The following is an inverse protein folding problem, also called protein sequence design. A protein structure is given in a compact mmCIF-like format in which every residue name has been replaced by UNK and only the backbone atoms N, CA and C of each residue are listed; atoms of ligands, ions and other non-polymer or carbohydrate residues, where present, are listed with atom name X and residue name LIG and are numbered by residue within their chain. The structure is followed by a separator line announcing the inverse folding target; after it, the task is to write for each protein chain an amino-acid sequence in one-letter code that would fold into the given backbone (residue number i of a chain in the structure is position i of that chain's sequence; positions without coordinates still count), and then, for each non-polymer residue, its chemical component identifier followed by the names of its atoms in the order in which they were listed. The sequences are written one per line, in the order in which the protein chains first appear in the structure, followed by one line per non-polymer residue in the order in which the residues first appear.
data_IF_295380469549
#
_entry.id   IF_295380469549
#
_cell.length_a   1.000
_cell.length_b   1.000
_cell.length_c   1.000
_cell.angle_alpha   90.00
_cell.angle_beta   90.00
_cell.angle_gamma   90.00
#
_symmetry.space_group_name_H-M   'P 1'
#
loop_
_entity.id
_entity.type
_entity.pdbx_description
1 polymer ?
#
# COMPACT_ATOMS: atom_id res chain seq x y z
N UNK A 1 17.25 -10.49 -9.62
CA UNK A 1 17.34 -11.32 -11.03
C UNK A 1 16.48 -12.24 -10.72
N UNK A 2 15.53 -12.08 -12.37
CA UNK A 2 14.66 -12.97 -12.45
C UNK A 2 14.84 -14.34 -12.76
N UNK A 3 14.45 -15.10 -12.36
CA UNK A 3 15.08 -16.58 -12.68
C UNK A 3 13.91 -17.58 -13.93
N UNK A 4 14.34 -17.40 -14.85
CA UNK A 4 13.45 -17.65 -16.17
C UNK A 4 12.81 -19.29 -15.98
N UNK A 5 12.99 -19.73 -14.65
CA UNK A 5 12.05 -21.30 -14.46
C UNK A 5 10.82 -20.90 -13.75
N UNK A 6 10.84 -19.53 -13.53
CA UNK A 6 8.97 -19.32 -12.69
C UNK A 6 8.01 -18.06 -13.55
N UNK A 7 8.52 -18.16 -14.84
CA UNK A 7 7.01 -17.97 -15.97
C UNK A 7 6.23 -18.97 -16.08
N UNK A 8 5.36 -19.21 -15.16
CA UNK A 8 4.04 -19.69 -15.38
C UNK A 8 2.64 -18.84 -14.95
N UNK A 9 2.10 -19.85 -14.65
CA UNK A 9 0.20 -19.58 -14.72
C UNK A 9 0.22 -18.37 -13.26
N UNK A 10 0.97 -18.38 -12.55
CA UNK A 10 1.44 -17.08 -11.17
C UNK A 10 1.51 -16.25 -11.63
N UNK A 11 1.95 -15.69 -13.06
CA UNK A 11 2.21 -14.26 -13.46
C UNK A 11 1.05 -13.31 -13.82
N UNK A 12 -0.39 -13.92 -13.73
CA UNK A 12 -1.41 -13.80 -14.28
C UNK A 12 -2.06 -13.18 -12.59
N UNK A 13 -1.38 -13.50 -11.45
CA UNK A 13 -1.80 -12.66 -10.49
C UNK A 13 -0.90 -11.23 -10.07
N UNK A 14 -0.08 -11.01 -11.07
CA UNK A 14 0.61 -9.72 -11.50
C UNK A 14 -0.54 -9.00 -11.69
N UNK A 15 -1.82 -9.16 -12.23
CA UNK A 15 -2.85 -8.11 -13.06
C UNK A 15 -3.44 -7.71 -12.08
N UNK A 16 -4.61 -8.60 -11.27
CA UNK A 16 -5.54 -8.84 -9.76
C UNK A 16 -4.37 -8.18 -8.90
N UNK A 17 -3.28 -8.43 -8.60
CA UNK A 17 -2.49 -7.32 -7.58
C UNK A 17 -2.40 -5.88 -8.40
N UNK A 18 -1.75 -5.78 -8.90
CA UNK A 18 -1.92 -4.01 -9.83
C UNK A 18 -2.96 -3.58 -9.51
N UNK A 19 -4.38 -4.46 -9.94
CA UNK A 19 -5.75 -3.28 -9.87
C UNK A 19 -5.95 -2.83 -8.76
N UNK A 20 -5.64 -4.28 -7.15
CA UNK A 20 -5.89 -4.16 -5.80
C UNK A 20 -4.71 -2.98 -5.13
N UNK A 21 -3.55 -2.64 -5.98
CA UNK A 21 -2.59 -1.91 -5.54
C UNK A 21 -3.41 -0.17 -6.09
N UNK A 22 -3.56 -0.09 -7.08
CA UNK A 22 -4.12 1.26 -7.54
C UNK A 22 -5.82 1.05 -7.08
N UNK A 23 -6.67 0.69 -6.87
CA UNK A 23 -7.90 0.62 -6.13
C UNK A 23 -7.39 0.98 -4.35
N UNK A 24 -6.21 0.84 -3.79
CA UNK A 24 -5.36 0.94 -2.55
C UNK A 24 -4.99 2.21 -3.29
N UNK A 25 -4.27 3.15 -3.60
CA UNK A 25 -4.06 4.49 -3.66
C UNK A 25 -4.86 5.38 -4.02
N UNK A 26 -5.82 5.07 -5.16
CA UNK A 26 -6.65 5.76 -5.32
C UNK A 26 -7.29 6.90 -4.24
N UNK A 27 -7.82 6.31 -2.81
CA UNK A 27 -8.41 6.71 -1.88
C UNK A 27 -7.34 7.69 -0.96
N UNK A 28 -6.28 7.24 -1.11
CA UNK A 28 -5.20 7.61 -0.66
C UNK A 28 -4.81 9.05 -1.31
N UNK A 29 -5.04 9.04 -2.47
CA UNK A 29 -4.62 10.22 -3.22
C UNK A 29 -6.19 11.30 -3.07
N UNK A 30 -7.39 10.70 -2.94
CA UNK A 30 -8.24 11.50 -2.72
C UNK A 30 -8.01 11.94 -1.18
N UNK A 31 -7.70 11.37 -0.59
CA UNK A 31 -7.56 11.95 1.14
C UNK A 31 -6.06 13.35 1.16
N UNK A 32 -5.17 12.74 0.13
CA UNK A 32 -4.13 13.75 0.20
C UNK A 32 -4.61 14.84 -0.40
N UNK A 33 -5.41 14.73 -1.50
CA UNK A 33 -5.86 15.93 -2.31
C UNK A 33 -6.60 16.77 -1.20
N UNK A 34 -7.63 16.47 -0.08
CA UNK A 34 -8.63 16.94 0.96
C UNK A 34 -7.99 17.09 1.56
N UNK A 35 -6.44 17.00 2.35
CA UNK A 35 -5.48 17.47 3.50
C UNK A 35 -4.52 18.82 2.22
N UNK A 36 -4.69 18.80 1.38
CA UNK A 36 -3.50 19.69 0.61
C UNK A 36 -4.50 20.89 0.23
N UNK A 37 -6.02 20.71 0.20
CA UNK A 37 -6.73 22.14 0.49
C UNK A 37 -6.80 22.43 1.58
N UNK A 38 -6.49 22.01 2.77
CA UNK A 38 -6.26 22.76 4.15
C UNK A 38 -4.86 23.14 4.40
N UNK A 39 -4.16 22.77 3.52
CA UNK A 39 -2.54 23.07 3.91
C UNK A 39 -1.75 23.72 2.78
N UNK A 40 -1.22 24.42 2.71
CA UNK A 40 -1.04 24.70 1.46
C UNK A 40 0.31 23.90 0.97
N UNK A 41 1.70 23.65 2.11
CA UNK A 41 2.95 22.90 2.09
C UNK A 41 2.43 21.61 2.08
N UNK A 42 1.66 21.11 1.99
CA UNK A 42 1.24 19.39 1.97
C UNK A 42 2.10 18.53 0.88
N UNK A 43 2.11 19.47 -0.29
CA UNK A 43 2.85 18.43 -1.49
C UNK A 43 3.88 18.34 -0.64
N UNK A 44 4.99 19.00 -0.23
CA UNK A 44 6.00 19.27 0.30
C UNK A 44 6.37 18.16 0.87
N UNK A 45 5.63 17.94 2.09
CA UNK A 45 5.53 17.05 3.24
C UNK A 45 5.44 15.46 2.92
N UNK A 46 4.22 15.20 1.80
CA UNK A 46 4.24 13.91 0.89
C UNK A 46 5.44 13.41 0.41
N UNK A 47 6.11 14.24 -0.27
CA UNK A 47 7.49 14.13 -1.38
C UNK A 47 8.45 13.32 0.40
N UNK A 48 8.19 14.15 1.06
CA UNK A 48 9.18 13.74 2.86
C UNK A 48 9.22 12.32 3.32
N UNK A 49 7.44 12.45 3.23
CA UNK A 49 6.46 11.02 4.15
C UNK A 49 6.91 9.73 2.93
N UNK A 50 7.38 9.87 1.46
CA UNK A 50 7.03 8.83 0.50
C UNK A 50 8.77 8.47 0.86
N UNK A 51 9.82 9.24 0.74
CA UNK A 51 11.19 9.23 1.20
C UNK A 51 11.19 8.17 2.09
N UNK A 52 10.96 8.97 3.10
CA UNK A 52 10.64 8.17 4.71
C UNK A 52 9.77 6.78 4.30
N UNK A 53 8.78 6.49 3.97
CA UNK A 53 8.39 5.09 3.75
C UNK A 53 8.75 4.20 3.03
N UNK A 54 9.81 4.45 1.62
CA UNK A 54 10.97 4.12 0.89
C UNK A 54 11.45 3.91 1.71
N UNK A 55 12.43 3.95 2.80
CA UNK A 55 13.28 3.78 4.20
C UNK A 55 12.29 3.02 5.04
N UNK A 56 11.50 2.86 5.65
CA UNK A 56 10.77 1.82 6.39
C UNK A 56 9.88 0.67 6.07
N UNK A 57 9.89 0.67 4.34
CA UNK A 57 9.38 -0.23 3.75
C UNK A 57 10.94 -1.08 3.06
N UNK A 58 10.41 -2.33 3.99
CA UNK A 58 11.75 -3.26 3.39
C UNK A 58 11.14 -3.57 1.87
N UNK A 59 11.52 -2.64 1.18
CA UNK A 59 11.87 -2.72 -0.43
C UNK A 59 13.00 -3.38 -0.83
N UNK A 60 14.13 -2.75 0.08
CA UNK A 60 15.32 -3.44 -0.12
C UNK A 60 15.85 -5.03 0.90
N UNK A 61 15.25 -4.68 2.51
CA UNK A 61 15.70 -5.96 3.11
C UNK A 61 14.76 -6.99 2.73
N UNK A 62 14.78 -8.47 2.65
CA UNK A 62 14.34 -9.98 2.44
C UNK A 62 13.62 -9.93 3.95
N UNK A 63 12.55 -10.10 3.95
CA UNK A 63 11.83 -10.39 5.36
C UNK A 63 12.13 -11.10 6.84
N UNK A 64 13.00 -11.97 5.34
CA UNK A 64 14.14 -12.76 6.30
C UNK A 64 15.18 -12.03 7.46
N UNK A 65 15.58 -10.69 6.99
CA UNK A 65 16.32 -10.33 7.85
C UNK A 65 15.61 -9.44 8.56
N UNK A 66 13.94 -9.40 9.11
CA UNK A 66 13.80 -8.89 10.38
C UNK A 66 13.17 -9.75 11.35
N UNK A 67 12.82 -10.86 10.86
CA UNK A 67 12.12 -12.12 11.16
C UNK A 67 13.09 -12.88 11.82
N UNK A 68 14.73 -12.62 11.65
CA UNK A 68 16.33 -13.16 12.46
C UNK A 68 16.35 -11.79 13.36
N UNK A 69 15.83 -10.96 13.56
CA UNK A 69 16.26 -9.41 14.21
C UNK A 69 15.88 -10.15 15.54
N UNK A 70 16.58 -10.37 16.24
CA UNK A 70 16.68 -10.64 18.05
C UNK A 70 15.65 -9.38 18.52
N UNK A 71 15.29 -8.37 18.38
CA UNK A 71 14.18 -7.67 18.72
C UNK A 71 13.17 -7.49 18.77
N UNK A 72 12.43 -7.96 18.19
CA UNK A 72 11.11 -8.67 17.47
C UNK A 72 10.53 -7.72 17.18
N UNK A 73 11.05 -6.91 15.98
CA UNK A 73 10.06 -6.79 15.23
C UNK A 73 9.17 -6.84 13.98
N UNK A 74 8.81 -8.50 14.26
CA UNK A 74 8.74 -8.90 13.62
C UNK A 74 6.69 -8.12 13.05
N UNK A 75 6.12 -7.44 14.30
CA UNK A 75 4.94 -7.11 14.33
C UNK A 75 4.72 -5.39 13.08
N UNK A 76 5.98 -4.88 12.80
CA UNK A 76 6.29 -3.89 12.72
C UNK A 76 6.23 -4.59 10.70
N UNK A 77 6.77 -5.63 10.40
CA UNK A 77 6.23 -5.82 9.18
C UNK A 77 4.93 -6.47 8.67
N UNK A 78 4.21 -7.42 9.81
CA UNK A 78 2.90 -7.51 9.73
C UNK A 78 1.51 -6.60 9.79
N UNK A 79 2.42 -5.68 10.33
CA UNK A 79 1.25 -4.46 10.23
C UNK A 79 1.34 -3.31 9.14
N UNK A 80 2.31 -3.94 8.29
CA UNK A 80 2.78 -2.63 6.96
C UNK A 80 1.88 -2.94 6.00
N UNK A 81 0.87 -2.27 5.32
CA UNK A 81 0.40 -2.03 4.52
C UNK A 81 0.89 -2.38 3.08
N UNK A 82 1.96 -1.60 2.99
CA UNK A 82 2.94 -1.65 1.86
C UNK A 82 3.81 -2.86 2.14
N UNK A 83 4.24 -3.78 2.79
CA UNK A 83 4.83 -4.80 2.99
C UNK A 83 3.74 -6.05 2.10
N UNK A 84 2.47 -5.65 2.00
CA UNK A 84 1.49 -6.91 2.25
C UNK A 84 1.43 -6.41 1.10
N UNK A 85 1.17 -5.42 0.06
CA UNK A 85 0.84 -4.48 -0.77
C UNK A 85 2.14 -5.03 -2.02
N UNK A 86 3.33 -5.34 -1.20
CA UNK A 86 4.69 -5.84 -2.03
C UNK A 86 4.84 -7.06 -2.34
N UNK A 87 4.03 -7.71 -1.24
CA UNK A 87 4.00 -9.22 -1.21
C UNK A 87 3.39 -10.04 -2.57
N UNK A 88 2.24 -9.49 -2.64
CA UNK A 88 1.47 -9.91 -3.88
C UNK A 88 2.62 -9.83 -4.94
N UNK A 89 3.15 -8.93 -5.54
CA UNK A 89 4.41 -8.99 -6.55
C UNK A 89 5.61 -9.60 -6.15
N UNK A 90 5.97 -9.60 -5.30
CA UNK A 90 7.53 -10.75 -4.98
C UNK A 90 7.16 -12.05 -4.72
N UNK A 91 6.35 -12.95 -4.63
CA UNK A 91 5.72 -14.24 -4.37
C UNK A 91 5.66 -14.53 -5.86
N UNK A 92 4.78 -14.00 -6.88
CA UNK A 92 4.95 -14.55 -8.16
C UNK A 92 6.36 -14.33 -8.65
N UNK A 93 6.77 -12.88 -8.50
CA UNK A 93 8.16 -12.58 -9.13
C UNK A 93 9.07 -13.65 -9.12
N UNK A 94 9.60 -13.46 -7.60
CA UNK A 94 10.81 -14.32 -7.09
C UNK A 94 10.59 -15.70 -6.51
N UNK A 95 9.28 -16.48 -6.70
CA UNK A 95 8.99 -17.43 -6.38
C UNK A 95 8.50 -18.23 -6.78
N UNK A 96 8.14 -17.46 -8.20
CA UNK A 96 6.66 -18.17 -8.79
C UNK A 96 5.24 -19.19 -8.00
N UNK A 97 5.44 -18.63 -6.55
CA UNK A 97 4.15 -19.16 -6.06
C UNK A 97 3.12 -18.43 -5.86
N UNK A 98 1.94 -19.05 -5.28
CA UNK A 98 0.80 -18.17 -5.33
C UNK A 98 1.06 -16.71 -3.93
N UNK A 99 0.72 -15.83 -3.57
CA UNK A 99 0.61 -14.87 -2.63
C UNK A 99 0.07 -15.76 -1.21
N UNK A 100 0.73 -15.19 -0.30
CA UNK A 100 0.23 -15.75 0.88
C UNK A 100 -1.56 -14.81 1.31
N UNK A 101 -1.97 -15.83 1.56
CA UNK A 101 -3.44 -15.69 1.56
C UNK A 101 -3.97 -14.45 2.95
N UNK A 102 -3.19 -14.39 3.98
CA UNK A 102 -2.94 -13.23 4.98
C UNK A 102 -2.88 -11.95 4.54
N UNK A 103 -1.72 -11.78 2.99
CA UNK A 103 -1.05 -10.69 2.86
C UNK A 103 -1.88 -10.39 1.67
N UNK A 104 -3.07 -10.89 0.77
CA UNK A 104 -3.76 -10.35 0.20
C UNK A 104 -5.34 -10.17 0.84
N UNK A 105 -5.57 -10.68 2.23
CA UNK A 105 -6.67 -10.41 2.86
C UNK A 105 -6.47 -9.23 3.90
N UNK A 106 -5.54 -8.68 4.14
CA UNK A 106 -4.75 -7.45 4.99
C UNK A 106 -4.90 -6.62 3.68
N UNK A 107 -4.48 -6.69 2.83
CA UNK A 107 -4.33 -5.42 1.51
C UNK A 107 -5.60 -5.39 1.15
N UNK A 108 -6.61 -6.14 1.17
CA UNK A 108 -7.98 -5.78 0.74
C UNK A 108 -8.70 -5.09 2.07
N UNK A 109 -8.11 -5.38 3.42
CA UNK A 109 -8.52 -4.60 4.57
C UNK A 109 -8.37 -3.33 4.26
N UNK A 110 -7.06 -3.17 4.48
CA UNK A 110 -6.59 -1.69 4.63
C UNK A 110 -7.16 -1.09 3.30
N UNK A 111 -7.58 -1.79 2.01
CA UNK A 111 -8.33 -0.81 0.83
C UNK A 111 -9.43 -0.36 1.38
N UNK A 112 -10.17 -0.98 1.89
CA UNK A 112 -11.93 -0.89 2.04
C UNK A 112 -11.90 -0.04 2.83
N UNK A 113 -10.68 -0.08 4.24
CA UNK A 113 -10.72 0.99 5.14
C UNK A 113 -10.51 2.48 4.59
N UNK A 114 -9.41 2.76 4.10
CA UNK A 114 -9.15 3.92 3.35
C UNK A 114 -10.33 3.71 2.26
N UNK A 115 -11.08 3.57 1.04
CA UNK A 115 -11.78 4.31 0.55
C UNK A 115 -13.43 4.31 1.64
N UNK A 116 -13.40 3.80 2.87
CA UNK A 116 -14.40 4.27 3.39
C UNK A 116 -14.24 5.94 4.17
N UNK A 117 -13.18 5.77 4.67
CA UNK A 117 -12.43 7.01 4.78
C UNK A 117 -12.25 7.98 4.10
N UNK A 118 -11.69 7.75 2.70
CA UNK A 118 -11.87 8.96 1.47
C UNK A 118 -13.77 9.38 1.36
N UNK A 119 -14.66 8.23 1.47
CA UNK A 119 -15.78 8.18 1.14
C UNK A 119 -16.58 9.03 2.60
N UNK A 120 -15.95 9.40 3.69
CA UNK A 120 -16.35 9.73 4.33
C UNK A 120 -16.08 11.62 4.12
N UNK A 121 -14.73 11.56 4.06
CA UNK A 121 -14.32 12.79 3.52
C UNK A 121 -15.18 13.65 2.70
N UNK A 122 -15.34 13.09 1.49
CA UNK A 122 -15.86 13.65 0.23
C UNK A 122 -17.60 14.08 0.85
N UNK A 123 -18.26 13.33 1.74
CA UNK A 123 -19.74 13.08 2.20
C UNK A 123 -19.61 14.51 2.83
N UNK A 124 -18.46 14.65 3.77
CA UNK A 124 -17.94 15.78 4.66
C UNK A 124 -17.75 16.78 3.78
N UNK A 125 -17.24 17.06 2.89
CA UNK A 125 -16.86 17.86 2.24
C UNK A 125 -17.82 18.74 1.15
N UNK A 126 -18.75 18.10 0.86
CA UNK A 126 -19.77 18.64 0.00
C UNK A 126 -20.57 19.83 0.43
N UNK A 127 -20.97 19.01 1.89
CA UNK A 127 -22.25 20.07 2.97
C UNK A 127 -21.76 21.11 3.11
N UNK A 128 -20.09 21.59 3.23
CA UNK A 128 -19.27 22.92 3.04
C UNK A 128 -19.32 23.67 2.17
N UNK A 129 -19.67 22.88 0.71
CA UNK A 129 -19.28 23.89 -0.86
C UNK A 129 -20.66 24.57 -0.87
N UNK A 130 -21.50 24.35 -0.39
CA UNK A 130 -22.71 25.22 -0.86
C UNK A 130 -23.02 26.21 -0.38
N UNK A 131 -22.23 26.90 0.62
CA UNK A 131 -22.17 27.75 1.37
C UNK A 131 -21.30 29.15 0.90
N UNK A 132 -20.75 29.14 -0.08
CA UNK A 132 -19.78 29.87 -0.98
C UNK A 132 -19.80 30.04 -2.70
N UNK A 133 -21.37 30.48 -2.99
CA UNK A 133 -21.58 30.68 -4.37
C UNK A 133 -22.89 31.83 -3.74
#
# INVERSE_FOLDING_TARGET
VVMPQNFGITWLMLLPATLLLFLSLWPLATISAYVATWFYDFSQLVGLALQALFFVSPVFLKPQVFLESKYGLGFLVHFNPVFHGLELFRAPLLYGSWPSAQSVLFTLATCIVLWVIAAMLVWRGERSLIFHF
#
